data_IF_640193793058
#
_entry.id   IF_640193793058
#
_cell.length_a   1.000
_cell.length_b   1.000
_cell.length_c   1.000
_cell.angle_alpha   90.00
_cell.angle_beta   90.00
_cell.angle_gamma   90.00
#
_symmetry.space_group_name_H-M   'P 1'
#
loop_
_entity.id
_entity.type
_entity.pdbx_description
1 polymer ?
#
# COMPACT_ATOMS: atom_id res chain seq x y z
N UNK A 1 -1.66 5.46 -10.63
CA UNK A 1 -2.44 5.95 -9.68
C UNK A 1 -1.22 6.37 -8.68
N UNK A 2 -0.88 5.45 -8.10
CA UNK A 2 0.04 5.56 -7.28
C UNK A 2 1.26 6.39 -7.45
N UNK A 3 1.65 7.29 -8.14
CA UNK A 3 2.74 8.10 -8.47
C UNK A 3 1.76 9.63 -8.09
N UNK A 4 0.65 9.53 -8.26
CA UNK A 4 -0.01 10.94 -8.11
C UNK A 4 -0.35 10.68 -6.82
N UNK A 5 -1.14 9.79 -5.52
CA UNK A 5 -1.20 9.83 -4.92
C UNK A 5 0.05 9.56 -3.77
N UNK A 6 1.39 9.50 -4.45
CA UNK A 6 2.73 9.91 -3.84
C UNK A 6 3.16 11.66 -3.71
N UNK A 7 2.54 11.99 -5.21
CA UNK A 7 2.86 13.52 -5.13
C UNK A 7 2.08 14.28 -4.59
N UNK A 8 1.10 13.58 -4.04
CA UNK A 8 0.04 14.70 -2.99
C UNK A 8 0.37 14.14 -1.69
N UNK A 9 0.66 13.12 -1.46
CA UNK A 9 1.51 12.75 0.32
C UNK A 9 2.72 13.78 0.44
N UNK A 10 3.43 13.78 -0.85
CA UNK A 10 4.87 14.97 -0.60
C UNK A 10 4.14 16.06 -0.30
N UNK A 11 3.31 16.88 -0.93
CA UNK A 11 2.61 17.57 -0.76
C UNK A 11 1.93 18.18 0.67
N UNK A 12 1.13 17.10 1.13
CA UNK A 12 0.35 17.15 2.78
C UNK A 12 1.54 17.09 3.75
N UNK A 13 2.66 16.16 3.17
CA UNK A 13 4.01 16.51 4.35
C UNK A 13 4.43 17.78 4.16
N UNK A 14 4.75 18.23 3.34
CA UNK A 14 5.52 19.65 2.94
C UNK A 14 4.51 20.70 3.47
N UNK A 15 3.95 20.34 3.45
CA UNK A 15 2.80 21.47 3.99
C UNK A 15 2.27 21.23 5.66
N UNK A 16 2.48 20.59 6.19
CA UNK A 16 2.64 20.07 7.20
C UNK A 16 3.51 20.52 8.41
N UNK A 17 5.29 20.50 7.64
CA UNK A 17 5.80 20.91 8.38
C UNK A 17 6.83 21.98 8.10
N UNK A 18 7.38 22.47 8.83
CA UNK A 18 7.84 24.40 8.61
C UNK A 18 9.28 23.70 8.39
N UNK A 19 9.80 22.85 8.57
CA UNK A 19 10.88 22.41 8.10
C UNK A 19 11.27 21.41 7.31
N UNK A 20 11.75 21.85 5.60
CA UNK A 20 11.14 20.26 4.65
C UNK A 20 12.39 19.42 5.44
N UNK A 21 13.56 19.62 5.94
CA UNK A 21 14.77 18.72 6.18
C UNK A 21 13.70 17.41 7.24
N UNK A 22 13.06 17.79 8.12
CA UNK A 22 11.66 16.90 9.18
C UNK A 22 11.03 16.46 8.27
N UNK A 23 10.31 17.27 7.45
CA UNK A 23 9.36 16.48 6.77
C UNK A 23 9.73 15.28 5.79
N UNK A 24 10.77 14.95 5.61
CA UNK A 24 11.16 14.53 4.31
C UNK A 24 11.88 13.02 5.11
N UNK A 25 12.66 13.02 6.19
CA UNK A 25 12.81 11.94 6.92
C UNK A 25 11.44 11.34 7.39
N UNK A 26 10.43 12.54 8.04
CA UNK A 26 8.78 11.65 8.26
C UNK A 26 8.33 10.90 7.50
N UNK A 27 8.16 11.63 6.48
CA UNK A 27 7.73 11.32 5.09
C UNK A 27 8.36 9.58 4.71
N UNK A 28 9.36 9.84 4.49
CA UNK A 28 10.22 8.62 4.48
C UNK A 28 10.02 7.08 5.39
N UNK A 29 10.26 7.53 6.69
CA UNK A 29 9.87 6.73 8.11
C UNK A 29 8.67 6.14 7.75
N UNK A 30 7.18 7.12 7.25
CA UNK A 30 5.95 6.88 7.20
C UNK A 30 5.74 5.65 5.91
N UNK A 31 6.77 5.71 4.85
CA UNK A 31 6.67 4.98 3.88
C UNK A 31 6.81 3.79 3.78
N UNK A 32 8.43 3.54 4.19
CA UNK A 32 8.93 2.68 4.90
C UNK A 32 8.26 1.52 5.80
N UNK A 33 7.60 2.07 6.93
CA UNK A 33 6.80 1.79 7.87
C UNK A 33 5.32 0.81 6.99
N UNK A 34 5.01 1.45 6.03
CA UNK A 34 3.41 1.28 5.30
C UNK A 34 4.15 0.34 4.49
N UNK A 35 5.38 0.17 3.54
CA UNK A 35 6.05 -1.07 2.74
C UNK A 35 5.82 -2.26 3.52
N UNK A 36 7.00 -2.29 4.76
CA UNK A 36 7.04 -3.39 5.41
C UNK A 36 5.78 -3.79 6.08
N UNK A 37 4.63 -3.14 6.24
CA UNK A 37 3.30 -3.88 6.83
C UNK A 37 2.73 -4.30 6.03
N UNK A 38 2.63 -3.95 4.56
CA UNK A 38 2.30 -4.36 3.36
C UNK A 38 2.63 -5.65 2.54
N UNK A 39 4.40 -6.22 3.19
CA UNK A 39 4.84 -6.84 2.96
C UNK A 39 4.93 -8.07 3.57
N UNK A 40 4.08 -8.86 4.33
CA UNK A 40 3.87 -10.08 4.29
C UNK A 40 4.89 -10.69 5.60
N UNK A 41 4.90 -9.50 6.62
CA UNK A 41 6.02 -10.25 8.01
C UNK A 41 5.66 -10.82 8.92
N UNK A 42 4.58 -11.08 9.00
CA UNK A 42 3.85 -11.95 10.22
C UNK A 42 2.32 -12.70 10.10
N UNK A 43 3.02 -14.17 10.09
CA UNK A 43 1.47 -14.89 10.40
C UNK A 43 0.95 -15.34 11.26
N UNK A 44 0.76 -13.97 12.00
CA UNK A 44 0.11 -13.61 13.60
C UNK A 44 0.36 -12.06 13.74
N UNK A 45 -0.47 -11.18 12.57
CA UNK A 45 -0.53 -9.50 13.20
C UNK A 45 -1.71 -9.93 13.91
N UNK A 46 -1.91 -9.08 14.64
CA UNK A 46 -2.94 -8.78 16.13
C UNK A 46 -3.60 -7.85 15.19
N UNK A 47 -5.33 -8.06 15.10
CA UNK A 47 -6.37 -7.59 14.57
C UNK A 47 -6.33 -6.28 14.28
N UNK A 48 -5.40 -5.19 15.51
CA UNK A 48 -6.04 -4.09 15.70
C UNK A 48 -4.68 -3.42 14.36
N UNK A 49 -3.75 -4.20 14.12
CA UNK A 49 -2.60 -3.68 13.10
C UNK A 49 -3.04 -3.82 11.77
N UNK A 50 -4.24 -4.62 11.34
CA UNK A 50 -4.58 -5.16 10.20
C UNK A 50 -6.01 -3.76 9.59
N UNK A 51 -6.29 -3.34 11.19
CA UNK A 51 -7.57 -2.47 10.55
C UNK A 51 -7.29 -1.22 10.74
N UNK A 52 -6.08 -0.94 11.46
CA UNK A 52 -4.92 0.91 10.72
C UNK A 52 -4.52 0.64 9.54
N UNK A 53 -3.78 -0.35 9.38
CA UNK A 53 -3.31 -0.56 7.95
C UNK A 53 -4.15 -0.42 7.04
N UNK A 54 -5.18 -1.64 6.49
CA UNK A 54 -6.13 -1.58 6.06
C UNK A 54 -6.67 0.08 5.94
N UNK A 55 -6.91 1.23 6.77
CA UNK A 55 -7.53 2.15 6.79
C UNK A 55 -6.45 3.68 6.06
N UNK A 56 -5.07 3.32 6.52
CA UNK A 56 -3.97 4.01 6.43
C UNK A 56 -3.54 3.91 5.28
N UNK A 57 -3.47 2.88 4.73
CA UNK A 57 -2.25 1.94 3.47
C UNK A 57 -2.91 1.98 2.31
N UNK A 58 -3.20 3.15 1.71
CA UNK A 58 -3.14 3.18 0.04
C UNK A 58 -2.31 2.11 -0.57
N UNK A 59 -1.45 1.89 -0.19
CA UNK A 59 -0.36 0.83 -0.33
C UNK A 59 -0.84 -0.89 -0.35
N UNK A 60 -1.78 -0.89 0.64
CA UNK A 60 -2.21 -2.01 0.60
C UNK A 60 -3.06 -2.75 -0.71
N UNK A 61 -4.01 -1.68 -1.16
CA UNK A 61 -4.50 -1.77 -2.45
C UNK A 61 -3.81 -1.35 -3.07
N UNK A 62 -2.56 -0.50 -3.53
CA UNK A 62 -2.27 -0.69 -4.73
C UNK A 62 -1.47 -2.23 -5.00
N UNK A 63 -0.49 -2.35 -4.14
CA UNK A 63 0.24 -3.75 -3.84
C UNK A 63 -0.94 -4.86 -4.31
N UNK A 64 -2.42 -5.13 -3.63
CA UNK A 64 -3.37 -5.81 -4.06
C UNK A 64 -3.43 -5.66 -5.63
N UNK A 65 -3.12 -4.80 -6.12
CA UNK A 65 -3.35 -4.73 -7.76
C UNK A 65 -2.17 -4.62 -8.58
N UNK A 66 -1.09 -4.09 -7.91
CA UNK A 66 0.01 -4.52 -8.60
C UNK A 66 0.01 -6.18 -8.77
N UNK A 67 -0.23 -7.18 -7.57
CA UNK A 67 -0.08 -8.64 -7.56
C UNK A 67 -1.04 -8.99 -8.67
N UNK A 68 -2.49 -8.78 -8.71
CA UNK A 68 -3.49 -9.38 -9.66
C UNK A 68 -3.00 -8.89 -11.06
N UNK A 69 -2.95 -7.94 -11.60
CA UNK A 69 -1.88 -7.12 -12.84
C UNK A 69 -0.85 -8.48 -13.39
N UNK A 70 0.40 -8.55 -11.81
CA UNK A 70 1.31 -9.50 -12.11
C UNK A 70 0.67 -11.09 -12.90
N UNK A 71 0.13 -11.28 -11.87
CA UNK A 71 -0.71 -12.39 -11.69
C UNK A 71 -1.77 -12.92 -12.48
N UNK A 72 -1.92 -11.79 -13.42
CA UNK A 72 -3.03 -12.30 -14.74
C UNK A 72 -2.28 -12.92 -16.10
N UNK A 73 -3.42 -14.04 -15.80
CA UNK A 73 -3.09 -14.88 -16.66
C UNK A 73 -2.27 -15.75 -16.03
N UNK A 74 -3.08 -17.23 -16.48
CA UNK A 74 -2.67 -18.48 -15.54
C UNK A 74 -1.05 -19.04 -16.61
N UNK A 75 -0.11 -17.99 -15.68
CA UNK A 75 1.08 -19.15 -15.52
C UNK A 75 0.96 -19.85 -14.50
N UNK A 76 1.55 -21.01 -15.15
CA UNK A 76 2.23 -21.72 -14.09
C UNK A 76 3.82 -21.56 -13.51
N UNK A 77 4.48 -21.60 -12.27
CA UNK A 77 5.37 -20.94 -11.71
C UNK A 77 6.06 -22.14 -11.06
N UNK A 78 7.04 -22.32 -11.08
CA UNK A 78 7.72 -23.74 -10.29
C UNK A 78 8.07 -23.32 -8.90
N UNK A 79 7.93 -24.00 -7.93
CA UNK A 79 8.28 -24.16 -6.61
C UNK A 79 9.86 -24.14 -7.12
N UNK A 80 10.34 -23.08 -6.28
CA UNK A 80 12.00 -23.00 -5.62
C UNK A 80 12.43 -23.56 -3.95
N UNK A 81 12.76 -23.95 -3.63
CA UNK A 81 13.07 -24.19 -2.24
C UNK A 81 13.23 -22.94 -1.64
N UNK A 82 12.45 -22.71 -0.42
CA UNK A 82 12.36 -21.51 0.31
C UNK A 82 10.76 -20.85 -0.18
N UNK A 83 9.78 -21.17 -0.76
CA UNK A 83 8.70 -20.61 -0.90
C UNK A 83 7.41 -20.40 0.38
N UNK A 84 7.01 -19.64 0.55
CA UNK A 84 6.07 -19.29 1.31
C UNK A 84 4.68 -20.34 1.53
N UNK A 85 4.29 -20.78 0.47
CA UNK A 85 2.94 -20.81 -0.20
C UNK A 85 3.27 -22.58 0.67
N UNK A 86 2.10 -23.32 0.96
CA UNK A 86 2.22 -24.33 1.80
C UNK A 86 2.33 -25.81 1.10
N UNK A 87 1.90 -25.43 0.17
CA UNK A 87 2.04 -26.46 -1.18
C UNK A 87 3.26 -26.64 -1.73
N UNK A 88 4.13 -25.66 -1.69
CA UNK A 88 5.35 -26.10 -2.25
C UNK A 88 6.64 -26.40 -1.23
N UNK A 89 5.89 -26.51 -0.35
CA UNK A 89 6.83 -26.90 1.48
C UNK A 89 6.85 -28.49 1.90
N UNK A 90 6.24 -28.78 0.80
CA UNK A 90 5.79 -30.58 0.68
C UNK A 90 6.58 -31.17 -0.81
N UNK A 91 6.66 -30.13 -2.37
CA UNK A 91 7.30 -30.44 -3.16
C UNK A 91 7.69 -29.72 -4.07
N UNK A 92 9.28 -29.77 -3.84
CA UNK A 92 10.27 -28.68 -4.64
C UNK A 92 10.42 -28.89 -5.82
N UNK A 93 9.89 -29.54 -6.77
CA UNK A 93 9.62 -30.19 -8.13
C UNK A 93 8.01 -29.19 -8.43
N UNK A 94 6.98 -29.12 -7.41
CA UNK A 94 5.73 -28.92 -7.68
C UNK A 94 5.55 -27.50 -9.00
N UNK A 95 4.55 -27.28 -9.56
CA UNK A 95 4.19 -26.61 -9.90
C UNK A 95 2.83 -26.05 -9.61
N UNK A 96 3.10 -24.22 -8.87
CA UNK A 96 2.06 -23.47 -8.67
C UNK A 96 0.93 -23.00 -9.58
N UNK A 97 -0.34 -22.82 -9.72
CA UNK A 97 -1.16 -21.44 -10.38
C UNK A 97 -1.57 -20.72 -9.65
N UNK A 98 -0.93 -19.25 -10.92
CA UNK A 98 -1.37 -18.02 -10.50
C UNK A 98 -2.63 -17.63 -9.72
N UNK A 99 -3.50 -18.33 -9.42
CA UNK A 99 -4.48 -18.32 -9.47
C UNK A 99 -4.95 -18.74 -7.67
N UNK A 100 -3.52 -19.99 -7.72
CA UNK A 100 -3.66 -20.37 -5.75
C UNK A 100 -3.17 -19.14 -5.42
N UNK A 101 -2.00 -18.92 -5.54
CA UNK A 101 -1.44 -17.46 -5.09
C UNK A 101 -2.63 -16.24 -4.67
N UNK A 102 -3.57 -15.80 -5.56
CA UNK A 102 -4.57 -14.84 -6.02
C UNK A 102 -5.44 -15.34 -4.59
N UNK A 103 -5.77 -16.55 -4.33
CA UNK A 103 -6.95 -16.69 -2.99
C UNK A 103 -5.85 -16.81 -1.98
N UNK A 104 -4.60 -17.29 -1.68
CA UNK A 104 -4.02 -17.10 -0.43
C UNK A 104 -3.83 -15.68 -0.13
N UNK A 105 -3.89 -14.59 -0.88
CA UNK A 105 -3.62 -13.07 -0.84
C UNK A 105 -5.01 -12.45 -0.65
N UNK A 106 -6.22 -13.37 -0.34
CA UNK A 106 -7.94 -12.80 -0.27
C UNK A 106 -7.92 -11.69 -1.17
N UNK A 107 -7.58 -12.13 -2.18
CA UNK A 107 -7.95 -10.61 -3.44
C UNK A 107 -9.03 -11.24 -3.95
N UNK A 108 -10.17 -11.55 -2.62
CA UNK A 108 -11.29 -11.51 -3.32
C UNK A 108 -12.61 -10.15 -3.84
N UNK A 109 -11.38 -9.20 -3.58
CA UNK A 109 -12.50 -7.56 -4.26
C UNK A 109 -11.92 -7.29 -5.78
N UNK A 110 -13.02 -7.61 -6.47
CA UNK A 110 -13.13 -7.19 -7.98
C UNK A 110 -11.96 -5.89 -8.44
N UNK A 111 -11.18 -6.35 -9.24
CA UNK A 111 -10.73 -5.35 -9.83
C UNK A 111 -11.01 -4.25 -9.77
N UNK A 112 -11.91 -4.16 -10.33
CA UNK A 112 -12.62 -2.53 -10.76
C UNK A 112 -12.84 -1.40 -9.20
N UNK A 113 -13.16 -2.42 -8.35
CA UNK A 113 -13.58 -2.04 -6.33
C UNK A 113 -12.37 -1.67 -5.72
N UNK A 114 -11.36 -2.23 -6.60
CA UNK A 114 -9.78 -2.08 -5.48
C UNK A 114 -9.47 -0.37 -6.24
N UNK A 115 -9.63 -0.29 -7.33
CA UNK A 115 -9.88 1.03 -8.17
C UNK A 115 -10.23 1.81 -7.62
N UNK A 116 -11.61 1.41 -7.68
CA UNK A 116 -12.62 2.61 -6.92
C UNK A 116 -12.23 3.39 -5.64
N UNK A 117 -11.80 2.82 -4.91
CA UNK A 117 -11.37 3.13 -3.16
C UNK A 117 -10.15 3.37 -3.47
N UNK A 118 -9.08 3.27 -4.38
CA UNK A 118 -7.79 3.61 -4.76
C UNK A 118 -8.29 5.53 -4.99
N UNK A 119 -9.05 5.17 -6.20
CA UNK A 119 -9.55 6.66 -6.17
C UNK A 119 -10.60 7.81 -5.41
N UNK A 120 -11.08 7.06 -4.50
CA UNK A 120 -11.47 7.73 -3.60
C UNK A 120 -10.84 8.28 -2.57
N UNK A 121 -9.63 7.64 -2.35
CA UNK A 121 -8.67 7.45 -1.45
C UNK A 121 -7.30 8.77 -1.57
N UNK A 122 -7.61 8.69 -3.07
CA UNK A 122 -6.49 9.78 -3.64
C UNK A 122 -7.47 11.02 -3.78
N UNK A 123 -8.67 11.52 -4.07
CA UNK A 123 -9.69 12.13 -3.53
C UNK A 123 -9.31 12.96 -1.89
N UNK A 124 -9.43 12.06 -1.25
CA UNK A 124 -9.42 11.99 0.05
C UNK A 124 -7.79 12.85 0.27
N UNK A 125 -6.56 11.91 0.32
CA UNK A 125 -5.51 12.85 0.58
C UNK A 125 -5.22 14.34 -0.02
N UNK A 126 -5.91 14.61 -1.36
CA UNK A 126 -6.11 15.66 -2.42
C UNK A 126 -6.75 16.54 -1.20
N UNK A 127 -8.00 16.70 -0.98
CA UNK A 127 -8.49 17.70 0.01
C UNK A 127 -7.66 18.15 1.14
N UNK A 128 -6.85 16.45 2.03
CA UNK A 128 -6.09 16.82 3.05
C UNK A 128 -5.56 17.75 3.25
N UNK A 129 -4.42 17.64 1.06
CA UNK A 129 -3.38 18.27 1.31
C UNK A 129 -3.65 19.52 1.24
N UNK A 130 -4.80 20.16 0.46
CA UNK A 130 -5.37 21.50 0.10
C UNK A 130 -5.71 21.82 1.83
N UNK A 131 -6.26 21.17 2.55
CA UNK A 131 -6.67 21.82 3.93
C UNK A 131 -5.33 22.01 4.31
N UNK A 132 -4.38 21.46 4.67
CA UNK A 132 -3.20 21.41 5.07
C UNK A 132 -2.60 22.90 4.76
N UNK A 133 -2.75 22.90 3.24
CA UNK A 133 -1.98 24.47 2.79
C UNK A 133 -2.68 25.38 3.12
N UNK A 134 -4.49 25.47 3.32
CA UNK A 134 -5.25 26.77 3.50
C UNK A 134 -4.81 26.87 5.13
N UNK A 135 -4.48 25.65 6.28
CA UNK A 135 -3.94 26.24 7.44
C UNK A 135 -2.54 26.59 7.36
N UNK A 136 -1.50 26.39 6.28
CA UNK A 136 -0.26 26.81 6.63
C UNK A 136 -0.02 28.55 6.16
N UNK A 137 -1.05 28.27 5.06
CA UNK A 137 -1.16 29.64 4.79
C UNK A 137 -1.88 30.92 5.71
N UNK A 138 -2.75 30.83 6.23
CA UNK A 138 -3.40 31.31 7.70
C UNK A 138 -2.61 31.15 8.84
N UNK A 139 -1.01 30.75 8.74
CA UNK A 139 -0.96 30.33 9.72
C UNK A 139 1.24 31.94 9.83
N UNK A 140 1.31 31.47 8.41
CA UNK A 140 1.99 32.50 7.35
C UNK A 140 1.54 33.74 7.81
N UNK A 141 0.30 34.20 8.19
CA UNK A 141 0.09 35.38 7.82
C UNK A 141 0.35 35.98 9.54
N UNK A 142 0.85 35.72 10.51
CA UNK A 142 0.85 36.25 11.70
C UNK A 142 1.98 35.82 12.86
N UNK A 143 2.81 36.19 11.94
CA UNK A 143 4.82 36.54 12.31
C UNK A 143 5.20 37.77 11.28
#
# INVERSE_FOLDING_TARGET
>A
MSVLIAESIGLFFGALFQDLGKAMVACNVCLVGFLLAVGYFSHNTPYWLTVWVKWISFFTYAYNGCMQLQFMGERTYQCTNGTFIDMCKNNTNGTFISTEAIKYFNLDLNVGLNFLVLFGMFILYRIAAYIALRFSNVRGGRT
#
